data_IF_747360728785
#
_entry.id   IF_747360728785
#
_cell.length_a   1.000
_cell.length_b   1.000
_cell.length_c   1.000
_cell.angle_alpha   90.00
_cell.angle_beta   90.00
_cell.angle_gamma   90.00
#
_symmetry.space_group_name_H-M   'P 1'
#
loop_
_entity.id
_entity.type
_entity.pdbx_description
1 polymer ?
#
# COMPACT_ATOMS: atom_id res chain seq x y z
N UNK A 1 8.83 36.62 -62.13
CA UNK A 1 7.98 35.80 -61.97
C UNK A 1 7.68 36.08 -60.39
N UNK A 2 6.69 36.72 -59.86
CA UNK A 2 5.59 37.18 -58.61
C UNK A 2 4.44 36.10 -58.51
N UNK A 3 5.05 35.34 -57.05
CA UNK A 3 4.06 34.35 -56.80
C UNK A 3 3.22 35.41 -55.85
N UNK A 4 2.09 35.51 -55.95
CA UNK A 4 0.60 36.13 -55.15
C UNK A 4 0.69 35.81 -53.93
N UNK A 5 0.90 36.02 -52.68
CA UNK A 5 0.72 35.82 -51.14
C UNK A 5 -0.92 35.94 -51.34
N UNK A 6 -1.45 34.80 -50.82
CA UNK A 6 -2.87 34.82 -50.35
C UNK A 6 -2.94 35.35 -48.62
N UNK A 7 -3.90 36.55 -48.30
CA UNK A 7 -4.06 36.76 -46.75
C UNK A 7 -4.30 35.73 -46.09
N UNK A 8 -3.95 35.93 -44.91
CA UNK A 8 -4.57 34.96 -43.53
C UNK A 8 -5.21 35.66 -42.54
N UNK A 9 -6.73 34.78 -42.93
CA UNK A 9 -7.51 35.10 -42.14
C UNK A 9 -7.06 34.89 -40.31
N UNK A 10 -7.63 35.50 -39.23
CA UNK A 10 -7.38 35.28 -38.28
C UNK A 10 -8.49 33.67 -37.92
N UNK A 11 -7.50 33.38 -37.30
CA UNK A 11 -8.00 31.96 -36.52
C UNK A 11 -9.06 32.35 -35.07
N UNK A 12 -10.40 31.21 -35.77
CA UNK A 12 -11.31 31.15 -34.41
C UNK A 12 -10.69 30.55 -33.59
N UNK A 13 -11.10 30.73 -32.17
CA UNK A 13 -11.38 29.27 -31.02
C UNK A 13 -12.08 28.74 -31.49
N UNK A 14 -11.50 27.70 -31.57
CA UNK A 14 -12.47 26.45 -31.23
C UNK A 14 -12.96 26.08 -30.10
N UNK A 15 -13.89 25.80 -30.05
CA UNK A 15 -15.00 25.30 -28.39
C UNK A 15 -14.92 24.07 -28.81
N UNK A 16 -14.57 23.89 -27.06
CA UNK A 16 -14.45 22.43 -26.46
C UNK A 16 -15.56 21.33 -26.56
N UNK A 17 -15.10 20.03 -26.91
CA UNK A 17 -16.19 19.14 -27.08
C UNK A 17 -16.80 18.68 -26.10
N UNK A 18 -17.39 17.93 -25.53
CA UNK A 18 -18.32 17.32 -24.48
C UNK A 18 -17.77 16.41 -23.96
N UNK A 19 -16.79 16.32 -22.88
CA UNK A 19 -16.47 14.64 -22.31
C UNK A 19 -17.35 13.14 -22.57
N UNK A 20 -16.33 12.24 -22.12
CA UNK A 20 -17.56 11.05 -22.65
C UNK A 20 -17.92 10.52 -21.21
N UNK A 21 -18.80 9.80 -21.52
CA UNK A 21 -19.58 9.66 -19.64
C UNK A 21 -18.80 8.07 -19.15
N UNK A 22 -18.11 7.76 -17.95
CA UNK A 22 -17.49 6.88 -17.32
C UNK A 22 -18.01 5.58 -17.07
N UNK A 23 -17.38 4.36 -18.05
CA UNK A 23 -17.72 2.74 -18.02
C UNK A 23 -17.35 2.97 -16.36
N UNK A 24 -18.57 2.11 -15.64
CA UNK A 24 -18.59 1.95 -14.41
C UNK A 24 -17.80 0.52 -14.24
N UNK A 25 -16.56 0.15 -13.52
CA UNK A 25 -16.14 -1.07 -12.99
C UNK A 25 -17.59 -2.42 -12.51
N UNK A 26 -16.82 -2.98 -12.25
CA UNK A 26 -17.66 -4.36 -12.51
C UNK A 26 -17.33 -4.46 -10.39
N UNK A 27 -18.50 -4.85 -10.17
CA UNK A 27 -18.71 -5.35 -8.60
C UNK A 27 -17.75 -6.11 -8.10
N UNK A 28 -17.14 -5.86 -7.05
CA UNK A 28 -15.92 -7.13 -5.81
C UNK A 28 -17.21 -8.06 -5.28
N UNK A 29 -16.08 -9.07 -4.86
CA UNK A 29 -17.28 -10.27 -4.65
C UNK A 29 -17.80 -9.62 -3.09
N UNK A 30 -18.50 -10.28 -3.09
CA UNK A 30 -19.71 -10.40 -1.51
C UNK A 30 -19.39 -11.21 -0.69
N UNK A 31 -18.52 -10.79 0.43
CA UNK A 31 -18.34 -11.47 1.70
C UNK A 31 -19.59 -11.41 2.76
N UNK A 32 -19.67 -13.27 2.71
CA UNK A 32 -21.01 -13.39 3.49
C UNK A 32 -20.60 -13.55 5.06
N UNK A 33 -20.07 -13.03 5.38
CA UNK A 33 -19.65 -12.95 7.03
C UNK A 33 -19.99 -11.13 7.23
N UNK A 34 -20.14 -10.94 8.75
CA UNK A 34 -20.14 -9.69 9.63
C UNK A 34 -18.88 -8.64 8.95
N UNK A 35 -19.69 -7.59 8.22
CA UNK A 35 -18.57 -6.23 7.52
C UNK A 35 -18.97 -5.02 8.59
N UNK A 36 -18.05 -4.56 8.65
CA UNK A 36 -17.25 -3.18 8.94
C UNK A 36 -17.25 -2.38 7.44
N UNK A 37 -18.08 -1.21 7.41
CA UNK A 37 -17.03 -0.40 6.49
C UNK A 37 -17.27 1.19 6.93
N UNK A 38 -16.10 1.64 7.07
CA UNK A 38 -16.04 3.00 7.34
C UNK A 38 -15.68 3.48 6.20
N UNK A 39 -16.64 4.80 6.79
CA UNK A 39 -16.14 6.01 5.51
C UNK A 39 -16.25 7.56 6.09
N UNK A 40 -14.63 7.88 6.52
CA UNK A 40 -14.81 9.54 6.95
C UNK A 40 -13.75 10.27 6.04
N UNK A 41 -13.97 11.71 6.13
CA UNK A 41 -13.55 13.07 5.62
C UNK A 41 -11.96 13.17 6.29
N UNK A 42 -12.41 13.50 7.67
CA UNK A 42 -11.13 14.06 8.52
C UNK A 42 -10.58 13.57 9.54
N UNK A 43 -12.00 12.54 9.63
CA UNK A 43 -11.76 12.27 11.46
C UNK A 43 -10.81 10.85 11.86
N UNK A 44 -9.67 11.17 12.39
CA UNK A 44 -9.25 9.76 12.85
C UNK A 44 -9.64 8.61 12.79
N UNK A 45 -9.28 7.14 12.72
CA UNK A 45 -9.94 6.44 12.65
C UNK A 45 -9.08 5.20 13.32
N UNK A 46 -9.75 4.90 14.79
CA UNK A 46 -8.71 3.47 15.62
C UNK A 46 -9.90 2.36 15.79
N UNK A 47 -9.79 1.30 14.72
CA UNK A 47 -10.00 0.30 14.92
C UNK A 47 -9.54 -0.63 15.86
N UNK A 48 -10.45 -1.65 16.74
CA UNK A 48 -9.82 -2.52 16.94
C UNK A 48 -10.20 -3.83 17.74
N UNK A 49 -9.95 -5.31 17.31
CA UNK A 49 -10.86 -6.41 16.91
C UNK A 49 -10.66 -6.47 18.59
N UNK A 50 -11.63 -7.09 19.42
CA UNK A 50 -12.11 -7.64 20.75
C UNK A 50 -12.70 -9.29 20.66
N UNK A 51 -12.12 -9.94 21.16
CA UNK A 51 -12.93 -11.28 21.46
C UNK A 51 -13.62 -11.38 22.25
N UNK A 52 -14.62 -11.87 21.64
CA UNK A 52 -16.22 -12.19 22.17
C UNK A 52 -17.25 -11.25 21.59
N UNK A 53 -16.74 -10.65 21.17
CA UNK A 53 -17.34 -9.25 21.18
C UNK A 53 -18.63 -9.85 20.35
N UNK A 54 -20.07 -9.17 20.32
CA UNK A 54 -21.01 -9.68 19.56
C UNK A 54 -21.47 -9.09 18.69
N UNK A 55 -21.21 -7.92 18.64
CA UNK A 55 -21.33 -6.86 17.59
C UNK A 55 -20.57 -5.41 17.56
N UNK A 56 -20.16 -4.63 16.54
CA UNK A 56 -19.29 -3.12 16.72
C UNK A 56 -20.05 -2.40 18.20
N UNK A 57 -18.93 -2.12 18.74
CA UNK A 57 -19.37 -1.37 19.64
C UNK A 57 -18.35 0.50 19.47
N UNK A 58 -19.17 1.18 19.28
CA UNK A 58 -18.50 2.97 19.26
C UNK A 58 -18.15 3.07 20.11
N UNK A 59 -16.87 3.58 20.81
CA UNK A 59 -16.11 3.68 22.16
C UNK A 59 -16.07 4.87 21.51
N UNK A 60 -15.90 5.47 21.03
CA UNK A 60 -16.00 7.36 20.85
C UNK A 60 -16.40 7.49 19.33
N UNK A 61 -17.26 8.11 19.77
CA UNK A 61 -18.20 8.90 18.45
C UNK A 61 -18.24 10.24 18.19
N UNK A 62 -18.06 11.05 17.14
CA UNK A 62 -17.94 12.44 17.02
C UNK A 62 -19.73 12.42 16.35
N UNK A 63 -20.32 13.49 17.17
CA UNK A 63 -21.37 14.03 16.38
C UNK A 63 -21.59 14.49 14.60
N UNK A 64 -20.17 14.31 14.26
CA UNK A 64 -20.15 14.24 12.83
C UNK A 64 -20.38 13.01 11.83
N UNK A 65 -20.60 11.88 13.03
CA UNK A 65 -20.46 10.50 12.19
C UNK A 65 -21.77 10.09 12.28
N UNK A 66 -22.31 9.77 11.24
CA UNK A 66 -23.39 8.49 11.02
C UNK A 66 -23.49 6.88 11.05
N UNK A 67 -23.88 6.07 12.17
CA UNK A 67 -23.91 5.09 12.10
C UNK A 67 -25.12 4.18 11.40
N UNK A 68 -25.03 3.55 10.21
CA UNK A 68 -26.19 2.34 10.25
C UNK A 68 -25.65 1.21 10.29
N UNK A 69 -26.78 0.36 10.75
CA UNK A 69 -27.00 -0.86 11.26
C UNK A 69 -27.58 -1.29 9.91
N UNK A 70 -27.50 -2.60 9.29
CA UNK A 70 -28.32 -3.53 8.28
C UNK A 70 -28.32 -5.34 8.31
N UNK A 71 -28.52 -5.57 9.33
CA UNK A 71 -28.78 -6.53 9.83
C UNK A 71 -26.88 -7.05 10.62
N UNK A 72 -26.01 -7.46 9.88
CA UNK A 72 -25.03 -7.91 10.37
C UNK A 72 -23.65 -7.07 9.63
N UNK A 73 -24.37 -5.94 9.07
CA UNK A 73 -23.15 -4.93 8.31
C UNK A 73 -23.69 -4.05 8.83
N UNK A 74 -22.06 -3.03 9.26
CA UNK A 74 -22.33 -2.30 9.85
C UNK A 74 -21.84 -1.30 8.84
N UNK A 75 -22.34 0.26 8.56
CA UNK A 75 -21.88 1.32 8.60
C UNK A 75 -21.31 2.51 8.84
N UNK A 76 -20.51 3.09 9.03
CA UNK A 76 -19.94 4.04 9.63
C UNK A 76 -19.67 5.34 8.67
N UNK A 77 -20.19 6.33 8.48
CA UNK A 77 -19.96 7.54 7.84
C UNK A 77 -19.88 8.91 8.50
N UNK A 78 -19.15 9.55 7.91
CA UNK A 78 -19.13 10.84 8.35
C UNK A 78 -20.48 11.50 7.77
N UNK A 79 -21.05 12.19 8.38
CA UNK A 79 -22.25 13.46 7.76
C UNK A 79 -22.19 14.19 7.03
N UNK A 80 -20.88 14.81 7.02
CA UNK A 80 -20.49 15.66 5.54
C UNK A 80 -21.12 14.71 4.33
N UNK A 81 -20.71 13.66 4.09
CA UNK A 81 -21.30 12.47 3.00
C UNK A 81 -22.12 12.55 2.63
N UNK A 82 -23.52 13.61 2.64
CA UNK A 82 -24.83 13.66 2.36
C UNK A 82 -24.62 13.93 0.63
N UNK A 83 -23.85 13.78 -0.03
CA UNK A 83 -23.58 14.08 -1.78
C UNK A 83 -22.78 13.39 -2.07
N UNK A 84 -23.39 12.96 -3.53
CA UNK A 84 -22.96 12.62 -4.25
C UNK A 84 -21.31 12.32 -4.75
N UNK A 85 -20.38 11.02 -4.16
CA UNK A 85 -19.28 11.01 -5.05
C UNK A 85 -18.77 10.82 -6.52
N UNK A 86 -18.79 12.06 -7.12
CA UNK A 86 -18.17 12.11 -8.49
C UNK A 86 -17.66 13.39 -8.50
N UNK A 87 -16.06 12.27 -8.50
CA UNK A 87 -14.60 13.36 -9.26
C UNK A 87 -14.41 14.09 -8.20
N UNK A 88 -13.42 14.84 -7.29
CA UNK A 88 -13.20 15.89 -6.51
C UNK A 88 -14.18 17.07 -6.66
N UNK A 89 -15.03 16.57 -5.47
CA UNK A 89 -15.69 17.74 -5.53
C UNK A 89 -16.11 17.67 -3.56
N UNK A 90 -15.05 19.13 -3.01
CA UNK A 90 -15.54 19.11 -1.37
C UNK A 90 -15.98 20.26 -1.41
N UNK A 91 -16.81 20.57 -0.70
CA UNK A 91 -17.28 21.97 0.18
C UNK A 91 -17.34 21.52 1.19
N UNK A 92 -15.96 22.21 1.86
CA UNK A 92 -15.13 22.45 3.05
C UNK A 92 -16.25 23.56 4.01
N UNK A 93 -16.78 22.57 5.01
CA UNK A 93 -17.20 22.92 6.03
C UNK A 93 -15.73 22.36 7.30
N UNK A 94 -15.23 23.04 7.63
CA UNK A 94 -14.47 22.99 8.71
C UNK A 94 -14.71 22.48 9.92
N UNK A 95 -15.10 21.41 10.57
CA UNK A 95 -15.33 21.20 11.97
C UNK A 95 -14.55 19.96 12.59
N UNK A 96 -13.56 21.09 13.01
CA UNK A 96 -11.96 20.38 13.97
C UNK A 96 -12.79 20.21 15.56
N UNK A 97 -13.24 18.90 15.25
CA UNK A 97 -13.76 18.36 16.75
C UNK A 97 -12.51 17.18 17.04
N UNK A 98 -11.28 17.62 17.29
CA UNK A 98 -10.16 16.61 17.40
C UNK A 98 -9.69 15.22 18.01
N UNK A 99 -10.87 14.94 18.02
CA UNK A 99 -10.92 13.73 18.82
C UNK A 99 -11.40 12.16 18.01
N UNK A 100 -10.54 11.40 17.83
CA UNK A 100 -9.82 10.18 16.66
C UNK A 100 -11.78 9.46 17.05
N UNK A 101 -12.31 8.97 15.83
CA UNK A 101 -13.41 7.63 16.41
C UNK A 101 -12.97 6.36 16.72
N UNK A 102 -13.07 6.27 17.93
CA UNK A 102 -12.57 4.58 18.24
C UNK A 102 -13.67 3.68 18.09
N UNK A 103 -13.71 2.75 17.49
CA UNK A 103 -14.57 1.07 17.11
C UNK A 103 -13.68 0.25 17.55
N UNK A 104 -14.78 -0.49 18.50
CA UNK A 104 -14.54 -1.81 18.84
C UNK A 104 -15.27 -2.95 18.01
N UNK A 105 -14.32 -3.98 17.47
CA UNK A 105 -15.14 -4.69 16.31
C UNK A 105 -14.91 -6.41 16.53
N UNK A 106 -15.66 -7.29 16.03
CA UNK A 106 -15.39 -8.73 16.42
C UNK A 106 -14.30 -9.31 15.82
N UNK A 107 -13.40 -10.04 16.63
CA UNK A 107 -11.71 -10.18 16.01
C UNK A 107 -12.28 -10.54 14.50
N UNK A 108 -13.06 -11.46 14.22
CA UNK A 108 -13.79 -12.14 12.79
C UNK A 108 -14.41 -11.21 11.57
N UNK A 109 -14.65 -10.25 11.88
CA UNK A 109 -15.00 -9.17 11.24
C UNK A 109 -14.42 -8.70 10.15
N UNK A 110 -14.77 -8.92 8.66
CA UNK A 110 -14.42 -8.32 7.51
C UNK A 110 -14.53 -6.67 7.94
N UNK A 111 -13.26 -5.46 7.41
CA UNK A 111 -13.53 -4.69 7.72
C UNK A 111 -12.81 -3.73 6.36
N UNK A 112 -13.54 -2.82 5.58
CA UNK A 112 -13.66 -2.06 4.52
C UNK A 112 -13.60 -0.46 5.18
N UNK A 113 -11.69 0.06 5.54
CA UNK A 113 -11.46 1.66 5.95
C UNK A 113 -11.02 2.34 5.27
N UNK A 114 -12.04 3.30 5.21
CA UNK A 114 -11.62 4.69 4.12
C UNK A 114 -11.89 6.03 4.60
N UNK A 115 -10.41 6.80 4.79
CA UNK A 115 -10.42 7.67 5.10
C UNK A 115 -10.02 8.72 3.40
N UNK A 116 -10.17 9.73 3.97
CA UNK A 116 -9.66 10.84 2.67
C UNK A 116 -8.46 11.74 3.62
N UNK A 117 -7.95 12.09 4.44
CA UNK A 117 -7.44 12.92 5.36
C UNK A 117 -7.22 12.89 7.07
N UNK A 118 -7.66 11.91 7.88
CA UNK A 118 -7.41 11.07 9.15
C UNK A 118 -6.37 10.18 8.51
N UNK A 119 -6.10 9.74 10.01
CA UNK A 119 -5.35 8.53 9.81
C UNK A 119 -6.04 7.51 10.30
N UNK A 120 -5.55 5.72 9.95
CA UNK A 120 -6.46 5.04 10.09
C UNK A 120 -4.89 4.04 11.10
N UNK A 121 -5.67 4.02 12.31
CA UNK A 121 -4.93 2.81 12.92
C UNK A 121 -6.36 1.52 13.09
N UNK A 122 -5.30 0.09 12.88
CA UNK A 122 -6.32 -1.07 12.83
C UNK A 122 -5.28 -1.78 13.39
N UNK A 123 -6.04 -2.67 14.60
CA UNK A 123 -5.23 -3.61 15.41
C UNK A 123 -6.08 -4.75 15.55
N UNK A 124 -5.40 -5.92 15.93
CA UNK A 124 -6.14 -6.98 16.85
C UNK A 124 -7.14 -7.75 15.43
N UNK A 125 -7.15 -7.78 14.64
CA UNK A 125 -8.16 -8.18 13.63
C UNK A 125 -7.83 -9.45 12.94
N UNK A 126 -8.69 -10.69 12.92
CA UNK A 126 -8.59 -12.08 12.23
C UNK A 126 -9.43 -11.94 11.03
N UNK A 127 -10.66 -11.30 10.60
CA UNK A 127 -10.85 -10.84 9.48
C UNK A 127 -9.97 -10.50 8.57
N UNK A 128 -11.32 -10.62 7.17
CA UNK A 128 -10.06 -9.85 6.04
C UNK A 128 -10.22 -8.29 6.44
N UNK A 129 -9.03 -7.26 6.07
CA UNK A 129 -8.88 -6.07 5.90
C UNK A 129 -8.69 -5.09 5.13
N UNK A 130 -9.45 -4.02 4.52
CA UNK A 130 -9.01 -3.49 3.20
C UNK A 130 -8.65 -2.02 3.84
N UNK A 131 -7.82 -1.80 3.65
CA UNK A 131 -7.52 -0.11 3.84
C UNK A 131 -7.49 1.06 2.99
N UNK A 132 -7.89 2.04 3.15
CA UNK A 132 -7.73 2.82 1.58
C UNK A 132 -7.63 4.38 2.27
N UNK A 133 -6.37 4.84 2.11
CA UNK A 133 -6.65 6.09 2.79
C UNK A 133 -5.74 7.08 1.23
N UNK A 134 -6.20 8.60 1.59
CA UNK A 134 -5.66 9.30 0.15
C UNK A 134 -4.21 10.58 1.06
N UNK A 135 -4.87 10.82 2.08
CA UNK A 135 -3.70 12.30 2.82
C UNK A 135 -3.35 11.58 4.37
N UNK A 136 -3.87 10.46 4.78
CA UNK A 136 -3.40 10.20 6.24
C UNK A 136 -2.75 8.97 5.78
N UNK A 137 -2.14 8.70 7.25
CA UNK A 137 -1.39 7.64 7.17
C UNK A 137 -2.07 6.36 8.14
N UNK A 138 -1.23 4.94 7.30
CA UNK A 138 -2.02 3.86 7.84
C UNK A 138 -1.53 2.75 8.17
N UNK A 139 -1.63 2.80 9.92
CA UNK A 139 -0.56 1.88 10.85
C UNK A 139 -1.96 0.52 11.02
N UNK A 140 -1.17 -0.70 10.40
CA UNK A 140 -1.95 -1.67 10.67
C UNK A 140 -1.13 -2.60 11.52
N UNK A 141 -1.56 -3.28 12.91
CA UNK A 141 -1.05 -4.34 13.33
C UNK A 141 -1.64 -5.82 14.21
N UNK A 142 -0.95 -6.92 13.97
CA UNK A 142 -1.47 -7.89 14.34
C UNK A 142 -3.06 -8.57 13.42
N UNK A 143 -2.21 -8.58 12.12
CA UNK A 143 -3.31 -8.65 11.29
C UNK A 143 -3.66 -9.94 10.62
N UNK A 144 -4.15 -11.04 11.04
CA UNK A 144 -4.62 -12.03 10.41
C UNK A 144 -4.59 -12.16 8.83
N UNK A 145 -5.36 -11.14 7.86
CA UNK A 145 -5.37 -11.23 6.61
C UNK A 145 -6.01 -9.83 6.19
N UNK A 146 -4.60 -9.01 5.71
CA UNK A 146 -4.22 -8.05 5.26
C UNK A 146 -4.49 -8.28 3.35
N UNK A 147 -5.83 -7.83 3.17
CA UNK A 147 -5.76 -7.72 1.45
C UNK A 147 -5.81 -6.70 0.67
N UNK A 148 -5.73 -5.57 1.41
CA UNK A 148 -4.84 -4.64 0.45
C UNK A 148 -4.93 -3.02 1.50
N UNK A 149 -3.54 -2.35 1.25
CA UNK A 149 -3.89 -1.56 1.95
C UNK A 149 -3.01 0.01 1.15
N UNK A 150 -3.72 1.11 0.73
CA UNK A 150 -3.48 1.69 0.31
C UNK A 150 -3.69 2.88 0.69
N UNK A 151 -2.36 4.07 0.10
CA UNK A 151 -2.32 5.35 0.42
C UNK A 151 -1.83 6.14 -0.49
N UNK A 152 -2.56 7.33 -0.76
CA UNK A 152 -2.03 8.21 -1.61
C UNK A 152 -0.81 9.50 -1.62
N UNK A 153 -1.26 9.85 -0.23
CA UNK A 153 -0.26 10.27 0.42
C UNK A 153 -0.23 10.10 2.03
N UNK A 154 1.17 9.75 2.73
CA UNK A 154 1.25 9.31 4.01
C UNK A 154 1.63 8.03 4.05
N UNK A 155 2.23 7.72 5.10
CA UNK A 155 3.06 6.49 5.53
C UNK A 155 2.21 5.17 5.56
N UNK A 156 2.89 4.20 5.27
CA UNK A 156 2.05 2.89 5.40
C UNK A 156 3.02 2.09 6.68
N UNK A 157 2.94 1.69 7.88
CA UNK A 157 3.35 1.25 8.85
C UNK A 157 2.68 -0.12 8.92
N UNK A 158 2.75 -1.42 8.70
CA UNK A 158 3.13 -2.84 8.89
C UNK A 158 3.14 -3.17 10.04
N UNK A 159 2.43 -3.77 11.13
CA UNK A 159 3.75 -5.02 12.34
C UNK A 159 2.60 -6.09 12.43
N UNK A 160 3.96 -7.18 12.63
CA UNK A 160 2.90 -8.57 12.74
C UNK A 160 1.67 -9.15 12.29
N UNK A 161 1.99 -8.66 10.45
CA UNK A 161 0.73 -8.90 9.66
C UNK A 161 0.55 -10.11 8.49
N UNK A 162 -0.26 -10.72 8.65
CA UNK A 162 -0.16 -11.70 6.93
C UNK A 162 -0.74 -10.61 5.83
N UNK A 163 -0.11 -10.89 5.17
CA UNK A 163 -0.59 -9.63 3.89
C UNK A 163 -0.70 -11.10 2.80
N UNK A 164 -1.65 -10.87 1.81
CA UNK A 164 -2.08 -11.57 0.76
C UNK A 164 -3.00 -10.50 0.07
N UNK A 165 -2.02 -10.00 -0.53
CA UNK A 165 -2.07 -8.98 -1.49
C UNK A 165 -1.58 -7.50 -1.71
N UNK A 166 -1.71 -6.37 -2.18
CA UNK A 166 -1.38 -5.20 -2.81
C UNK A 166 -1.42 -4.25 -1.67
N UNK A 167 0.16 -3.73 -1.24
CA UNK A 167 0.23 -2.27 -0.84
C UNK A 167 0.39 -1.56 -1.31
N UNK A 168 0.00 -1.21 -1.68
CA UNK A 168 0.45 0.67 -2.84
C UNK A 168 0.53 1.99 -1.76
N UNK A 169 1.93 2.60 -1.90
CA UNK A 169 2.06 4.29 -1.55
C UNK A 169 2.46 4.80 -2.67
N UNK A 170 1.51 5.88 -3.09
CA UNK A 170 1.94 6.91 -4.25
C UNK A 170 2.92 7.93 -3.62
N UNK A 171 3.00 8.41 -2.64
CA UNK A 171 3.92 9.44 -2.04
C UNK A 171 3.89 9.40 -0.33
N UNK A 172 5.00 8.56 0.43
CA UNK A 172 4.80 7.90 1.65
C UNK A 172 5.98 6.46 1.65
N UNK A 173 6.39 6.38 2.68
CA UNK A 173 7.33 5.32 2.72
C UNK A 173 6.42 4.03 3.24
N UNK A 174 7.38 3.15 3.69
CA UNK A 174 6.20 1.38 3.41
C UNK A 174 6.95 1.09 4.30
N UNK A 175 6.63 0.70 5.77
CA UNK A 175 7.50 0.03 6.72
C UNK A 175 6.55 -1.57 7.13
N UNK A 176 7.05 -2.12 7.09
CA UNK A 176 6.58 -3.47 7.04
C UNK A 176 7.77 -4.49 7.88
N UNK A 177 7.12 -5.00 9.16
CA UNK A 177 7.80 -5.60 10.37
C UNK A 177 7.22 -6.98 10.66
N UNK A 178 7.66 -7.77 11.18
CA UNK A 178 7.50 -8.76 12.06
C UNK A 178 6.27 -9.43 10.97
N UNK A 179 6.58 -9.51 9.54
CA UNK A 179 5.02 -9.59 9.02
C UNK A 179 5.00 -11.20 7.57
N UNK A 180 4.67 -11.13 7.05
CA UNK A 180 4.66 -12.06 6.18
C UNK A 180 3.76 -11.87 4.93
N UNK A 181 4.32 -11.92 4.02
CA UNK A 181 3.69 -11.08 2.81
C UNK A 181 3.56 -11.51 1.42
N UNK A 182 2.41 -12.00 0.69
CA UNK A 182 2.25 -12.72 -0.52
C UNK A 182 1.69 -11.18 -1.51
N UNK A 183 1.86 -11.21 -2.76
CA UNK A 183 1.86 -9.85 -3.20
C UNK A 183 2.48 -8.78 -3.41
N UNK A 184 1.89 -7.91 -3.86
CA UNK A 184 3.04 -6.48 -4.07
C UNK A 184 3.06 -5.49 -3.12
N UNK A 185 4.34 -5.21 -3.52
CA UNK A 185 4.61 -3.73 -2.29
C UNK A 185 4.91 -2.81 -3.14
N UNK A 186 4.37 -1.60 -3.10
CA UNK A 186 4.94 -0.86 -4.32
C UNK A 186 4.39 0.88 -3.91
N UNK A 187 6.06 1.43 -3.46
CA UNK A 187 5.91 2.83 -3.34
C UNK A 187 6.23 3.61 -4.81
N UNK A 188 5.98 4.90 -4.68
CA UNK A 188 5.86 5.87 -5.82
C UNK A 188 7.33 6.63 -5.56
N UNK A 189 7.30 7.50 -4.87
CA UNK A 189 7.76 7.93 -3.92
C UNK A 189 8.01 7.88 -2.40
N UNK A 190 8.98 7.28 -1.91
CA UNK A 190 9.17 6.90 -0.87
C UNK A 190 10.35 5.77 -0.50
N UNK A 191 10.86 5.80 0.52
CA UNK A 191 11.47 4.23 0.83
C UNK A 191 10.73 3.12 1.72
N UNK A 192 11.29 1.65 1.00
CA UNK A 192 10.23 0.67 1.67
C UNK A 192 11.34 0.23 2.60
N UNK A 193 10.89 -0.07 3.41
CA UNK A 193 11.52 -0.52 4.63
C UNK A 193 11.25 -2.15 4.95
N UNK A 194 11.61 -3.45 5.11
CA UNK A 194 10.80 -4.68 4.96
C UNK A 194 12.07 -5.41 6.51
N UNK A 195 11.46 -5.50 7.70
CA UNK A 195 12.16 -6.06 8.43
C UNK A 195 11.59 -7.21 8.97
N UNK A 196 12.52 -8.35 10.29
CA UNK A 196 12.07 -9.44 10.20
C UNK A 196 10.73 -10.02 9.58
N UNK A 197 10.59 -10.02 8.48
CA UNK A 197 9.29 -10.93 7.48
C UNK A 197 9.51 -11.76 6.34
N UNK A 198 8.73 -12.50 6.31
CA UNK A 198 9.09 -13.64 5.63
C UNK A 198 8.23 -12.84 3.89
N UNK A 199 8.76 -13.27 2.91
CA UNK A 199 8.31 -13.25 1.32
C UNK A 199 7.96 -14.48 0.78
N UNK A 200 6.92 -14.45 0.50
CA UNK A 200 6.48 -15.45 -0.32
C UNK A 200 5.47 -15.33 -1.77
N UNK A 201 6.68 -14.96 -2.74
CA UNK A 201 6.03 -14.76 -3.94
C UNK A 201 5.73 -13.02 -3.91
N UNK A 202 6.91 -11.91 -3.63
CA UNK A 202 6.68 -10.70 -3.72
C UNK A 202 7.03 -9.93 -4.31
N UNK A 203 6.59 -8.81 -5.05
CA UNK A 203 6.94 -7.92 -5.90
C UNK A 203 7.36 -6.76 -4.86
N UNK A 204 8.56 -6.63 -4.67
CA UNK A 204 8.51 -5.35 -4.05
C UNK A 204 9.13 -4.12 -4.49
N UNK A 205 8.42 -3.11 -5.22
CA UNK A 205 8.73 -1.78 -6.41
C UNK A 205 8.61 -0.50 -5.66
N UNK A 206 9.85 0.37 -6.06
CA UNK A 206 10.02 1.62 -5.93
C UNK A 206 10.22 2.09 -7.26
N UNK A 207 9.80 3.39 -7.30
CA UNK A 207 10.03 4.62 -8.51
C UNK A 207 11.57 5.54 -7.87
N UNK A 208 10.68 5.87 -6.60
CA UNK A 208 12.00 7.11 -6.21
C UNK A 208 12.26 6.57 -4.82
N UNK A 209 13.45 6.15 -4.38
CA UNK A 209 13.55 5.49 -3.18
C UNK A 209 14.45 4.39 -2.45
N UNK A 210 15.02 4.43 -1.63
CA UNK A 210 15.48 3.00 -1.21
C UNK A 210 14.66 1.57 -1.07
N UNK A 211 15.13 0.84 -1.17
CA UNK A 211 14.80 -0.35 -1.06
C UNK A 211 15.69 -1.02 0.48
N UNK A 212 15.18 -1.11 1.37
CA UNK A 212 15.75 -1.97 2.46
C UNK A 212 15.11 -3.09 2.62
N UNK A 213 16.13 -4.74 2.87
CA UNK A 213 15.84 -5.53 3.27
C UNK A 213 16.33 -5.99 4.67
N UNK A 214 15.73 -6.16 5.72
CA UNK A 214 16.84 -6.75 7.35
C UNK A 214 16.06 -7.59 7.41
N UNK A 215 16.78 -8.87 7.83
CA UNK A 215 16.52 -10.11 8.37
C UNK A 215 14.87 -10.38 7.53
N UNK A 216 15.62 -11.14 6.31
CA UNK A 216 14.54 -11.42 5.42
C UNK A 216 14.69 -12.23 5.15
N UNK A 217 13.04 -13.72 5.11
CA UNK A 217 13.57 -14.86 4.50
C UNK A 217 12.59 -15.07 3.41
N UNK A 218 12.76 -15.23 1.93
CA UNK A 218 12.37 -15.54 1.21
C UNK A 218 11.79 -17.67 1.07
N UNK A 219 10.88 -17.58 0.99
CA UNK A 219 10.01 -18.73 0.55
C UNK A 219 9.84 -19.70 -0.57
N UNK A 220 9.42 -18.11 -1.76
CA UNK A 220 9.39 -18.76 -2.92
C UNK A 220 10.23 -17.73 -4.04
N UNK A 221 9.85 -16.64 -4.16
CA UNK A 221 10.29 -15.56 -4.65
C UNK A 221 10.54 -14.65 -4.32
N UNK A 222 11.29 -13.62 -4.45
CA UNK A 222 11.18 -12.44 -4.51
C UNK A 222 11.68 -10.75 -5.40
N UNK A 223 11.18 -9.95 -5.74
CA UNK A 223 11.84 -9.24 -6.66
C UNK A 223 11.42 -7.84 -6.18
N UNK A 224 12.76 -7.21 -6.17
CA UNK A 224 12.81 -6.14 -5.60
C UNK A 224 13.32 -4.75 -7.03
N UNK A 225 12.34 -4.12 -7.52
CA UNK A 225 13.04 -2.99 -8.24
C UNK A 225 12.96 -1.80 -7.63
N UNK A 226 14.00 -0.99 -8.03
CA UNK A 226 14.10 0.29 -7.83
C UNK A 226 14.57 1.08 -9.00
N UNK A 227 13.87 2.00 -9.14
CA UNK A 227 14.08 2.84 -10.83
C UNK A 227 15.43 4.17 -10.27
N UNK A 228 15.24 5.01 -9.32
CA UNK A 228 16.23 5.26 -8.64
C UNK A 228 16.47 5.26 -7.20
N UNK A 229 17.41 4.67 -6.74
CA UNK A 229 17.30 4.29 -5.18
C UNK A 229 18.46 3.12 -5.23
N UNK A 230 19.19 3.36 -3.27
CA UNK A 230 19.68 2.02 -3.28
C UNK A 230 19.21 0.70 -3.25
N UNK A 231 19.50 -0.45 -3.29
CA UNK A 231 18.74 -1.98 -2.81
C UNK A 231 19.89 -2.47 -1.36
N UNK A 232 19.65 -2.72 -0.52
CA UNK A 232 19.84 -3.43 0.83
C UNK A 232 19.14 -4.46 0.98
N UNK A 233 19.89 -5.88 0.51
CA UNK A 233 18.71 -7.41 1.11
C UNK A 233 19.29 -7.84 1.98
N UNK A 234 19.48 -7.98 3.29
CA UNK A 234 19.69 -8.82 4.10
C UNK A 234 19.01 -9.74 4.50
N UNK A 235 19.29 -11.41 3.70
CA UNK A 235 18.34 -12.55 3.69
C UNK A 235 18.89 -13.40 5.14
N UNK A 236 18.29 -13.72 5.94
CA UNK A 236 18.29 -15.04 7.33
C UNK A 236 18.20 -16.50 6.28
N UNK A 237 18.82 -16.18 5.65
CA UNK A 237 19.31 -17.65 4.23
C UNK A 237 20.47 -17.88 3.55
N UNK A 238 20.57 -18.56 3.30
CA UNK A 238 21.65 -18.80 2.09
C UNK A 238 21.42 -19.72 0.51
N UNK A 239 20.21 -20.35 1.19
CA UNK A 239 19.88 -20.90 -0.15
C UNK A 239 19.34 -20.59 -1.07
N UNK A 240 19.92 -19.77 -2.38
CA UNK A 240 18.80 -18.47 -2.71
C UNK A 240 19.67 -18.24 -4.50
N UNK A 241 19.02 -18.47 -5.46
CA UNK A 241 19.54 -17.75 -7.02
C UNK A 241 19.34 -16.38 -7.15
N UNK A 242 20.12 -15.51 -6.74
CA UNK A 242 20.55 -14.22 -6.51
C UNK A 242 20.51 -13.54 -8.14
N UNK A 243 19.72 -13.15 -8.35
CA UNK A 243 20.12 -12.37 -9.59
C UNK A 243 19.66 -10.83 -9.89
N UNK A 244 20.79 -10.43 -9.96
CA UNK A 244 21.31 -8.65 -9.65
C UNK A 244 21.64 -8.10 -11.49
N UNK A 245 20.75 -6.95 -11.28
CA UNK A 245 20.80 -6.10 -12.71
C UNK A 245 21.23 -4.35 -12.10
N UNK A 246 22.20 -4.05 -12.23
CA UNK A 246 22.26 -2.39 -12.02
C UNK A 246 22.90 -1.87 -13.05
N UNK A 247 22.48 -0.57 -13.87
CA UNK A 247 22.68 0.08 -15.23
C UNK A 247 23.75 1.31 -14.72
N UNK A 248 24.28 1.87 -13.60
CA UNK A 248 24.90 3.24 -13.43
C UNK A 248 25.74 2.65 -12.13
N UNK A 249 24.95 1.82 -11.08
CA UNK A 249 25.90 1.79 -9.66
C UNK A 249 26.58 0.04 -9.73
N UNK A 250 27.23 -0.19 -9.21
CA UNK A 250 27.79 -1.59 -8.33
C UNK A 250 26.73 -2.10 -7.56
N UNK A 251 27.07 -4.05 -7.95
CA UNK A 251 26.18 -5.13 -7.31
C UNK A 251 27.27 -5.47 -6.46
N UNK A 252 26.87 -5.54 -4.76
CA UNK A 252 27.60 -6.63 -3.47
C UNK A 252 26.81 -7.35 -3.40
N UNK A 253 27.52 -8.85 -3.60
CA UNK A 253 26.73 -9.91 -2.99
C UNK A 253 27.58 -11.21 -2.21
N UNK A 254 27.56 -10.96 -0.91
CA UNK A 254 27.86 -11.61 -0.13
C UNK A 254 27.32 -12.48 0.90
N UNK A 255 27.77 -14.06 1.32
CA UNK A 255 27.44 -14.56 1.82
C UNK A 255 28.36 -16.21 1.80
N UNK A 256 27.65 -16.99 2.74
CA UNK A 256 28.51 -18.54 3.06
C UNK A 256 29.06 -19.05 1.28
N UNK A 257 30.72 -18.71 1.48
CA UNK A 257 31.38 -18.99 -0.10
C UNK A 257 31.19 -18.40 -1.58
N UNK A 258 30.98 -17.05 -1.25
CA UNK A 258 30.09 -15.87 -1.86
C UNK A 258 30.63 -14.48 -1.60
N UNK A 259 31.18 -13.96 -2.55
CA UNK A 259 32.12 -12.97 -2.11
C UNK A 259 32.38 -11.90 -3.43
N UNK A 260 31.48 -11.59 -3.97
CA UNK A 260 31.69 -11.06 -5.50
C UNK A 260 31.27 -9.91 -5.83
N UNK A 261 31.71 -8.46 -6.22
CA UNK A 261 30.87 -7.36 -7.37
C UNK A 261 30.80 -7.79 -8.47
N UNK A 262 29.42 -7.35 -9.25
CA UNK A 262 29.04 -7.35 -10.60
C UNK A 262 27.87 -6.47 -10.86
N UNK A 263 28.08 -6.01 -11.85
CA UNK A 263 26.65 -5.34 -12.39
C UNK A 263 25.92 -5.88 -12.96
N UNK A 264 26.13 -7.24 -13.35
CA UNK A 264 24.93 -7.77 -13.72
C UNK A 264 25.09 -9.33 -13.49
N UNK A 265 24.86 -10.28 -12.83
CA UNK A 265 24.61 -11.46 -12.66
C UNK A 265 23.70 -12.06 -12.33
N UNK A 266 23.57 -13.51 -12.41
CA UNK A 266 22.68 -14.60 -11.78
C UNK A 266 24.06 -15.54 -11.01
N UNK A 267 23.52 -15.36 -9.62
CA UNK A 267 24.35 -16.24 -8.95
C UNK A 267 23.88 -16.84 -7.64
N UNK A 268 24.18 -18.48 -8.34
CA UNK A 268 23.36 -19.57 -7.16
C UNK A 268 24.27 -19.75 -5.93
N UNK A 269 23.21 -19.67 -4.99
CA UNK A 269 23.98 -19.55 -3.56
C UNK A 269 23.44 -20.47 -3.12
N UNK A 270 24.45 -21.37 -2.24
CA UNK A 270 23.49 -22.82 -1.51
C UNK A 270 22.65 -23.73 -2.71
N UNK A 271 21.67 -24.23 -2.59
CA UNK A 271 21.02 -24.88 -3.64
C UNK A 271 20.25 -24.35 -4.25
N UNK A 272 19.82 -22.86 -4.08
CA UNK A 272 19.32 -22.29 -4.88
C UNK A 272 17.68 -22.76 -5.16
N UNK A 273 16.56 -22.88 -3.79
CA UNK A 273 15.85 -23.63 -3.91
C UNK A 273 14.47 -22.79 -4.29
N UNK A 274 15.10 -20.63 -3.85
CA UNK A 274 14.20 -20.04 -3.95
C UNK A 274 14.85 -18.56 -4.68
N UNK A 275 13.98 -17.77 -5.42
CA UNK A 275 14.50 -16.58 -6.28
C UNK A 275 14.78 -15.22 -5.90
N UNK A 276 15.68 -15.13 -5.54
CA UNK A 276 15.34 -13.09 -5.18
C UNK A 276 16.44 -12.76 -6.68
N UNK A 277 15.53 -11.79 -6.98
CA UNK A 277 15.66 -11.06 -8.90
C UNK A 277 15.88 -9.41 -7.80
N UNK A 278 17.16 -8.65 -8.15
CA UNK A 278 17.43 -7.35 -7.60
C UNK A 278 17.49 -6.43 -8.74
N UNK A 279 16.94 -5.61 -8.91
CA UNK A 279 17.35 -4.49 -10.36
C UNK A 279 17.01 -3.02 -9.63
N UNK A 280 18.38 -2.47 -9.93
CA UNK A 280 17.80 -0.77 -10.21
C UNK A 280 18.15 0.01 -11.47
N UNK A 281 17.98 0.85 -11.19
CA UNK A 281 17.94 1.43 -12.16
C UNK A 281 19.50 2.86 -12.08
N UNK A 282 19.66 3.23 -11.40
CA UNK A 282 20.78 4.19 -11.22
C UNK A 282 21.84 3.79 -9.58
N UNK A 283 21.17 2.90 -8.44
CA UNK A 283 21.62 2.85 -7.08
C UNK A 283 22.71 1.86 -7.49
N UNK A 284 23.42 1.83 -5.95
CA UNK A 284 24.09 0.23 -6.15
C UNK A 284 23.40 -0.85 -5.44
N UNK A 285 23.67 -2.02 -5.48
CA UNK A 285 23.27 -3.25 -4.63
C UNK A 285 23.67 -3.70 -4.00
N UNK A 286 23.53 -4.10 -2.49
CA UNK A 286 23.88 -4.72 -1.53
C UNK A 286 23.13 -5.86 -1.69
N UNK A 287 24.05 -7.19 -1.49
CA UNK A 287 23.04 -8.32 -0.94
C UNK A 287 23.93 -9.35 -0.20
N UNK A 288 23.05 -9.21 1.10
CA UNK A 288 23.82 -10.26 2.44
C UNK A 288 22.84 -11.41 2.67
N UNK A 289 23.45 -12.71 2.59
CA UNK A 289 23.41 -14.17 2.71
C UNK A 289 23.80 -14.21 4.27
N UNK A 290 22.75 -14.52 5.09
CA UNK A 290 23.31 -15.12 6.46
C UNK A 290 23.13 -16.55 6.59
#
# INVERSE_FOLDING_TARGET
>A
PQVPQVPRLPAEPMAPMPPAQPVTPASAPQATGRSLTVRLISEDLQVRGVQGLPAVRVVRGQSSVRTRQDGQNVEVESRLTAGEFHGFSFSLGFGNDGEPVELEVPVDMSCELKTVSGNITVSDITGDVVVRSVSGDVDASSMAHLSSAQATSGDVDLDKCLVDGDVISKSGDLDIRNSTVRGMLKSYSGDVAVLNTVLNDTDVLSFSGDVSLERVTVQSSARLKTTSGDVRAELDQHDVMVDVETRSGEASIRGPGVDVEVQRQRIPVGLATVELSVHTGSGDIEVRLT
#
